data_IF_757702321522
#
_entry.id   IF_757702321522
#
_cell.length_a   1.000
_cell.length_b   1.000
_cell.length_c   1.000
_cell.angle_alpha   90.00
_cell.angle_beta   90.00
_cell.angle_gamma   90.00
#
_symmetry.space_group_name_H-M   'P 1'
#
loop_
_entity.id
_entity.type
_entity.pdbx_description
1 polymer ?
#
# COMPACT_ATOMS: atom_id res chain seq x y z
N UNK A 1 10.27 6.51 -9.01
CA UNK A 1 9.17 6.65 -7.81
C UNK A 1 9.01 6.27 -6.93
N UNK A 2 8.84 6.37 -5.80
CA UNK A 2 8.44 6.65 -4.38
C UNK A 2 7.28 7.23 -3.79
N UNK A 3 6.65 6.68 -3.12
CA UNK A 3 6.10 7.13 -1.72
C UNK A 3 6.92 6.90 -0.36
N UNK A 4 7.30 7.62 0.37
CA UNK A 4 7.97 7.84 1.96
C UNK A 4 7.06 8.34 2.90
N UNK A 5 6.16 7.50 4.27
CA UNK A 5 5.53 7.63 4.72
C UNK A 5 5.97 8.07 6.25
N UNK A 6 6.43 9.25 6.82
CA UNK A 6 6.83 9.35 8.31
C UNK A 6 8.45 9.12 8.20
N UNK A 7 9.04 8.78 6.77
CA UNK A 7 10.43 8.33 6.66
C UNK A 7 10.51 6.68 6.11
N UNK A 8 9.41 6.03 6.30
CA UNK A 8 9.45 4.82 5.74
C UNK A 8 8.81 4.44 4.21
N UNK A 9 9.43 3.71 3.28
CA UNK A 9 8.78 3.18 2.33
C UNK A 9 7.82 2.83 2.05
N UNK A 10 6.75 3.38 1.51
CA UNK A 10 5.28 2.49 1.14
C UNK A 10 5.14 2.42 0.11
N UNK A 11 4.50 1.47 -0.12
CA UNK A 11 3.85 0.77 -1.61
C UNK A 11 2.10 0.98 -1.23
N UNK A 12 1.28 0.70 -2.56
CA UNK A 12 0.03 1.06 -2.43
C UNK A 12 -0.53 0.26 -1.71
N UNK A 13 -0.12 -1.12 -0.82
CA UNK A 13 -1.33 -1.61 -0.10
C UNK A 13 -0.62 -0.59 1.41
N UNK A 14 0.40 -0.43 1.68
CA UNK A 14 0.63 0.24 2.90
C UNK A 14 -0.38 1.60 2.94
N UNK A 15 -0.33 2.64 2.18
CA UNK A 15 -1.16 3.69 2.07
C UNK A 15 -2.77 3.17 2.33
N UNK A 16 -3.35 2.17 1.78
CA UNK A 16 -4.62 1.31 1.97
C UNK A 16 -4.79 1.02 3.34
N UNK A 17 -4.13 0.46 3.69
CA UNK A 17 -3.80 -0.56 4.85
C UNK A 17 -4.44 0.51 6.00
N UNK A 18 -3.16 1.60 6.10
CA UNK A 18 -3.74 2.87 7.11
C UNK A 18 -4.46 3.56 7.02
N UNK A 19 -5.24 3.93 5.65
CA UNK A 19 -6.67 4.46 5.27
C UNK A 19 -7.88 3.86 6.35
N UNK A 20 -7.62 2.26 6.01
CA UNK A 20 -8.69 1.28 6.74
C UNK A 20 -8.66 1.13 8.14
N UNK A 21 -7.41 1.96 9.02
CA UNK A 21 -6.74 1.33 10.12
C UNK A 21 -7.24 3.10 10.93
N UNK A 22 -7.32 3.71 9.88
CA UNK A 22 -7.75 4.94 10.23
C UNK A 22 -9.26 5.28 11.00
N UNK A 23 -9.99 4.04 10.36
CA UNK A 23 -11.37 3.61 10.41
C UNK A 23 -11.67 2.69 11.08
N UNK A 24 -10.18 2.01 12.06
CA UNK A 24 -10.55 1.01 12.70
C UNK A 24 -10.69 -0.43 11.97
N UNK A 25 -10.39 -0.17 10.93
CA UNK A 25 -11.20 -1.22 10.15
C UNK A 25 -9.75 -2.14 10.06
N UNK A 26 -9.30 -4.06 10.10
CA UNK A 26 -8.45 -4.47 10.20
C UNK A 26 -8.53 -4.49 8.37
N UNK A 27 -6.98 -4.93 7.53
CA UNK A 27 -6.65 -5.72 6.42
C UNK A 27 -6.28 -7.03 7.04
N UNK A 28 -7.55 -7.87 6.59
CA UNK A 28 -6.85 -9.61 6.92
C UNK A 28 -6.61 -10.09 5.50
N UNK A 29 -6.71 -9.70 4.20
CA UNK A 29 -6.32 -10.60 3.53
C UNK A 29 -5.72 -9.28 1.67
N UNK A 30 -4.63 -10.14 1.38
CA UNK A 30 -3.78 -9.24 0.35
C UNK A 30 -4.17 -10.40 -1.16
N UNK A 31 -4.11 -10.52 -2.10
CA UNK A 31 -4.19 -11.23 -3.40
C UNK A 31 -3.28 -9.86 -4.12
N UNK A 32 -2.08 -10.33 -4.61
CA UNK A 32 -0.94 -9.58 -5.08
C UNK A 32 0.51 -9.91 -5.65
N UNK A 33 1.07 -9.58 -5.94
CA UNK A 33 2.85 -9.89 -6.31
C UNK A 33 3.54 -10.59 -5.01
N UNK A 34 4.50 -11.09 -5.48
CA UNK A 34 5.00 -11.63 -3.91
C UNK A 34 5.57 -10.14 -3.30
N UNK A 35 6.31 -9.90 -3.65
CA UNK A 35 6.52 -8.21 -3.26
C UNK A 35 5.34 -7.37 -2.30
N UNK A 36 4.25 -7.25 -2.46
CA UNK A 36 3.20 -6.58 -1.89
C UNK A 36 3.03 -7.84 -0.96
N UNK A 37 2.63 -8.99 -0.99
CA UNK A 37 2.47 -10.14 -0.64
C UNK A 37 3.58 -9.50 0.79
N UNK A 38 5.11 -8.99 1.00
CA UNK A 38 6.19 -9.50 1.87
C UNK A 38 6.18 -8.26 2.71
N UNK A 39 5.52 -7.29 1.75
CA UNK A 39 5.29 -5.85 2.20
C UNK A 39 4.18 -5.96 3.40
N UNK A 40 2.90 -6.24 3.03
CA UNK A 40 1.65 -6.91 3.34
C UNK A 40 2.11 -7.59 4.81
N UNK A 41 2.95 -8.31 4.54
CA UNK A 41 3.17 -9.29 5.84
C UNK A 41 3.89 -8.86 7.01
N UNK A 42 4.92 -7.87 6.63
CA UNK A 42 5.94 -7.41 7.78
C UNK A 42 4.79 -5.85 8.31
N UNK A 43 3.93 -5.43 7.40
CA UNK A 43 2.90 -3.96 7.71
C UNK A 43 2.06 -4.37 9.12
N UNK A 44 1.41 -5.70 8.38
CA UNK A 44 -0.25 -6.36 9.52
C UNK A 44 0.54 -7.86 9.63
N UNK A 45 0.54 -7.81 10.95
CA UNK A 45 0.99 -9.26 11.32
C UNK A 45 -0.28 -9.94 11.25
N UNK A 46 -0.93 -11.34 10.99
CA UNK A 46 -1.61 -12.20 10.81
C UNK A 46 -2.74 -11.99 9.29
N UNK A 47 -2.15 -11.03 8.66
CA UNK A 47 -2.68 -10.66 7.73
C UNK A 47 -2.43 -12.16 6.14
N UNK A 48 -3.79 -12.47 5.53
CA UNK A 48 -3.53 -13.56 5.15
C UNK A 48 -3.18 -12.90 3.59
N UNK A 49 -2.09 -13.82 3.00
CA UNK A 49 -1.55 -13.35 1.81
C UNK A 49 -1.43 -14.28 0.71
N UNK A 50 -1.96 -13.62 -0.62
CA UNK A 50 -1.85 -14.74 -2.01
C UNK A 50 -0.96 -14.19 -3.00
N UNK A 51 0.18 -15.03 -3.44
CA UNK A 51 1.08 -14.45 -4.62
C UNK A 51 0.26 -15.27 -5.47
N UNK A 52 -0.11 -14.25 -6.69
CA UNK A 52 -0.87 -14.72 -8.10
C UNK A 52 0.03 -15.03 -8.82
N UNK A 53 1.32 -14.35 -8.55
CA UNK A 53 2.50 -13.56 -9.77
C UNK A 53 3.56 -13.19 -9.09
N UNK A 54 4.52 -13.50 -10.08
CA UNK A 54 6.11 -13.32 -8.99
C UNK A 54 6.68 -12.09 -9.87
N UNK A 55 6.38 -10.93 -9.18
CA UNK A 55 7.53 -9.97 -10.21
C UNK A 55 8.50 -9.81 -10.48
N UNK A 56 9.21 -9.91 -11.99
CA UNK A 56 10.62 -9.85 -12.42
C UNK A 56 10.98 -8.62 -13.34
N UNK A 57 10.36 -7.57 -13.06
CA UNK A 57 10.80 -6.59 -13.63
C UNK A 57 9.94 -5.64 -13.49
N UNK A 58 10.05 -4.76 -14.07
CA UNK A 58 9.13 -3.53 -14.81
C UNK A 58 8.42 -3.80 -15.68
N UNK A 59 6.35 -3.64 -15.00
CA UNK A 59 5.54 -4.34 -16.07
C UNK A 59 5.38 -6.17 -16.29
N UNK A 60 6.90 -6.53 -15.80
CA UNK A 60 7.20 -7.99 -16.24
C UNK A 60 6.79 -8.78 -14.92
N UNK A 61 6.10 -9.83 -15.31
CA UNK A 61 5.65 -10.94 -13.84
C UNK A 61 5.73 -12.31 -14.71
N UNK A 62 5.99 -13.37 -14.10
CA UNK A 62 5.33 -14.88 -14.45
C UNK A 62 3.90 -14.98 -12.96
N UNK A 63 2.84 -14.63 -13.94
CA UNK A 63 1.57 -15.72 -13.21
C UNK A 63 1.50 -16.87 -13.55
N UNK A 64 0.36 -17.27 -12.23
CA UNK A 64 -0.27 -18.42 -12.04
C UNK A 64 -0.85 -18.75 -13.54
N UNK A 65 -1.79 -19.69 -13.34
CA UNK A 65 -2.38 -19.79 -14.59
C UNK A 65 -4.05 -19.20 -14.11
N UNK A 66 -5.18 -18.89 -14.69
CA UNK A 66 -5.96 -17.67 -14.14
C UNK A 66 -7.18 -18.69 -13.78
N UNK A 67 -7.04 -19.68 -13.80
CA UNK A 67 -7.50 -21.29 -12.82
C UNK A 67 -7.53 -21.91 -11.53
N UNK A 68 -5.83 -21.45 -11.08
CA UNK A 68 -5.27 -21.64 -9.91
C UNK A 68 -5.06 -20.27 -9.15
N UNK A 69 -4.91 -18.98 -9.82
CA UNK A 69 -5.07 -17.43 -9.43
C UNK A 69 -6.51 -17.60 -8.68
N UNK A 70 -7.68 -17.81 -9.37
CA UNK A 70 -8.96 -17.98 -8.64
C UNK A 70 -9.07 -18.81 -7.67
N UNK A 71 -8.88 -19.92 -7.84
CA UNK A 71 -8.23 -20.99 -6.28
C UNK A 71 -7.86 -20.46 -5.04
N UNK A 72 -6.81 -20.14 -5.42
CA UNK A 72 -5.62 -19.59 -4.30
C UNK A 72 -6.91 -18.27 -3.83
N UNK A 73 -7.21 -17.31 -4.52
CA UNK A 73 -7.24 -15.91 -4.18
C UNK A 73 -9.02 -16.71 -3.59
N UNK A 74 -10.02 -17.47 -3.69
CA UNK A 74 -10.81 -18.28 -3.13
C UNK A 74 -10.39 -18.59 -1.80
N UNK A 75 -9.47 -19.41 -2.17
CA UNK A 75 -9.04 -20.09 -0.82
C UNK A 75 -8.45 -18.76 0.33
N UNK A 76 -7.95 -18.14 0.19
CA UNK A 76 -6.77 -17.06 0.96
C UNK A 76 -8.09 -15.82 1.77
N UNK A 77 -9.36 -15.53 0.75
CA UNK A 77 -10.27 -14.67 1.35
C UNK A 77 -11.03 -15.25 2.21
N UNK A 78 -11.47 -16.24 2.15
CA UNK A 78 -11.66 -17.17 3.16
C UNK A 78 -11.43 -17.34 4.26
N UNK A 79 -10.04 -17.47 3.90
CA UNK A 79 -9.17 -17.67 5.53
C UNK A 79 -9.00 -15.80 6.36
N UNK A 80 -8.72 -14.93 5.50
CA UNK A 80 -8.66 -13.96 5.68
C UNK A 80 -10.22 -13.42 6.31
N UNK A 81 -11.75 -13.32 5.56
CA UNK A 81 -12.73 -13.41 6.42
C UNK A 81 -12.77 -14.26 8.49
N UNK A 82 -11.92 -15.33 7.64
CA UNK A 82 -11.74 -16.08 9.71
C UNK A 82 -10.97 -15.11 9.73
N UNK A 83 -9.95 -14.41 10.07
CA UNK A 83 -9.15 -13.64 10.85
C UNK A 83 -9.83 -12.45 10.96
N UNK A 84 -10.64 -11.66 10.71
CA UNK A 84 -11.39 -10.80 11.31
C UNK A 84 -11.62 -10.85 13.09
N UNK A 85 -11.27 -9.68 13.56
CA UNK A 85 -11.36 -9.71 15.35
C UNK A 85 -9.63 -10.12 15.89
N UNK A 86 -8.87 -10.95 14.88
CA UNK A 86 -8.01 -11.50 15.13
C UNK A 86 -6.20 -10.72 14.69
N UNK A 87 -6.73 -9.61 13.70
CA UNK A 87 -5.50 -9.11 12.81
C UNK A 87 -5.89 -7.56 13.39
N UNK A 88 -4.94 -6.72 13.96
CA UNK A 88 -5.28 -5.38 14.41
C UNK A 88 -5.21 -4.49 13.21
N UNK A 89 -6.05 -2.97 13.30
CA UNK A 89 -6.27 -2.25 12.24
C UNK A 89 -4.75 -2.11 12.38
N UNK A 90 -3.91 -1.38 10.85
CA UNK A 90 -2.83 -0.67 11.19
C UNK A 90 -3.37 0.51 11.17
N UNK A 91 -2.62 1.14 12.46
CA UNK A 91 -2.91 2.27 12.57
C UNK A 91 -1.40 3.26 12.35
N UNK A 92 -1.60 4.59 11.94
CA UNK A 92 -0.53 5.30 12.49
C UNK A 92 -0.84 6.68 12.80
N UNK A 93 0.08 7.31 14.03
CA UNK A 93 -0.67 8.44 14.82
C UNK A 93 -0.33 9.54 13.95
N UNK A 94 -0.21 10.85 13.88
CA UNK A 94 -0.41 11.90 13.30
C UNK A 94 1.17 12.51 14.34
N UNK A 95 2.08 13.55 13.78
CA UNK A 95 1.60 14.22 12.68
C UNK A 95 2.10 13.26 11.21
N UNK A 96 1.45 13.69 9.91
CA UNK A 96 2.10 12.71 8.94
C UNK A 96 2.98 13.61 8.22
N UNK A 97 4.04 13.22 7.49
CA UNK A 97 4.76 13.94 6.27
C UNK A 97 4.62 12.81 4.99
N UNK A 98 3.95 12.62 4.31
CA UNK A 98 3.95 12.35 2.80
C UNK A 98 5.09 12.57 1.91
N UNK A 99 6.25 11.89 2.00
CA UNK A 99 6.88 12.75 0.67
C UNK A 99 6.94 11.90 -0.65
N UNK A 100 6.74 12.64 -1.79
CA UNK A 100 6.21 11.88 -2.93
C UNK A 100 7.19 12.14 -4.12
N UNK A 101 7.78 10.98 -4.79
CA UNK A 101 8.90 11.31 -6.01
C UNK A 101 8.41 10.45 -7.37
N UNK A 102 8.29 11.54 -8.28
CA UNK A 102 7.99 11.05 -9.27
C UNK A 102 8.93 10.34 -10.71
N UNK A 103 8.24 9.64 -11.43
CA UNK A 103 9.27 9.07 -12.25
C UNK A 103 9.93 10.39 -13.14
N UNK A 104 11.43 10.40 -13.89
CA UNK A 104 12.03 11.65 -14.89
C UNK A 104 10.97 11.95 -15.77
N UNK A 105 10.23 11.21 -16.21
CA UNK A 105 9.11 11.82 -17.46
C UNK A 105 7.71 12.04 -16.78
N UNK A 106 7.46 12.31 -15.64
CA UNK A 106 6.36 12.78 -14.83
C UNK A 106 6.34 14.18 -14.20
N UNK A 107 5.42 14.72 -13.89
CA UNK A 107 5.42 15.89 -13.15
C UNK A 107 4.95 15.94 -12.06
N UNK A 108 5.37 16.34 -11.39
CA UNK A 108 4.84 16.85 -9.49
C UNK A 108 3.25 18.03 -9.53
N UNK A 109 3.29 18.59 -10.79
CA UNK A 109 2.10 19.37 -10.48
C UNK A 109 0.70 18.79 -10.28
N UNK A 110 0.09 18.04 -10.38
CA UNK A 110 -0.76 17.23 -9.91
C UNK A 110 -0.61 17.38 -8.38
N UNK A 111 0.22 16.91 -7.51
CA UNK A 111 0.57 16.63 -6.26
C UNK A 111 0.53 18.28 -5.43
N UNK A 112 1.43 19.49 -6.22
CA UNK A 112 0.96 20.71 -5.63
C UNK A 112 0.25 21.36 -5.93
N UNK A 113 -0.80 20.79 -6.72
CA UNK A 113 -2.49 21.36 -6.95
C UNK A 113 -3.23 20.99 -5.56
N UNK A 114 -2.75 20.18 -5.44
CA UNK A 114 -3.24 19.07 -3.77
C UNK A 114 -3.21 19.84 -2.80
N UNK A 115 -1.79 20.51 -3.11
CA UNK A 115 -1.84 21.27 -1.59
C UNK A 115 0.13 20.68 -0.97
N UNK A 116 0.63 19.54 -1.56
CA UNK A 116 1.73 19.63 -1.15
C UNK A 116 2.91 20.74 -1.73
N UNK A 117 4.09 20.90 -0.83
CA UNK A 117 4.81 21.70 -1.09
C UNK A 117 6.49 21.00 -1.57
N UNK A 118 6.79 21.86 -2.73
CA UNK A 118 7.75 21.52 -3.78
C UNK A 118 9.30 21.06 -2.74
N UNK A 119 9.93 20.45 -2.90
CA UNK A 119 11.21 19.85 -2.60
C UNK A 119 12.30 20.16 -3.64
N UNK A 120 12.10 19.75 -4.94
CA UNK A 120 12.61 19.60 -6.30
C UNK A 120 11.75 19.37 -6.99
N UNK A 121 12.18 19.80 -8.18
CA UNK A 121 11.38 19.16 -9.46
C UNK A 121 11.22 18.02 -10.06
N UNK A 122 11.32 17.09 -8.90
CA UNK A 122 10.30 15.88 -9.19
C UNK A 122 9.74 14.83 -7.64
N UNK A 123 10.01 16.15 -6.67
CA UNK A 123 9.83 15.55 -5.17
C UNK A 123 8.98 16.72 -4.58
N UNK A 124 7.57 16.44 -3.78
CA UNK A 124 6.65 16.93 -2.94
C UNK A 124 6.72 15.97 -1.65
N UNK A 125 6.33 16.98 -0.70
CA UNK A 125 5.74 16.59 0.60
C UNK A 125 4.86 17.17 0.99
N UNK A 126 4.05 16.41 1.60
CA UNK A 126 2.54 16.69 2.47
C UNK A 126 2.86 16.83 4.13
N UNK A 127 2.73 17.87 4.74
CA UNK A 127 2.12 17.73 6.42
C UNK A 127 1.06 17.97 6.74
N UNK A 128 0.31 17.27 7.40
CA UNK A 128 -0.65 17.15 8.11
C UNK A 128 -0.94 16.20 9.28
N UNK A 129 -2.11 16.36 9.88
CA UNK A 129 -2.61 15.40 10.66
C UNK A 129 -3.69 14.89 10.64
N UNK A 130 -4.30 15.06 9.49
CA UNK A 130 -5.34 14.48 9.03
C UNK A 130 -5.24 13.58 7.77
N UNK A 131 -5.00 12.09 8.16
CA UNK A 131 -4.36 11.06 7.01
C UNK A 131 -5.05 11.02 5.80
N UNK A 132 -6.54 11.60 5.84
CA UNK A 132 -7.73 11.09 4.79
C UNK A 132 -7.26 12.58 3.54
N UNK A 133 -6.44 13.67 4.01
CA UNK A 133 -5.75 14.51 3.20
C UNK A 133 -5.17 14.06 2.38
N UNK A 134 -3.92 13.11 2.70
CA UNK A 134 -2.97 12.79 1.99
C UNK A 134 -2.98 12.04 0.48
N UNK A 135 -2.68 12.44 -0.13
CA UNK A 135 -2.97 11.43 -1.35
C UNK A 135 -2.35 10.23 -2.12
N UNK A 136 -2.63 8.98 -1.13
CA UNK A 136 -2.20 7.86 -1.00
C UNK A 136 -2.96 6.69 -0.98
#
# INVERSE_FOLDING_TARGET
>A
EYYRLNGEYIGEFAGRAYMAGHFGVPTTFLAGDDKACIEAAALVPGIVTVATKLGMGIELANHLSPKASRAAIRKGARKGCKAVGRVAPAVLDPPYELEVRVLEDQSIQGYLNRGGEEIDERTCVFRTDDYLSLPV
#
